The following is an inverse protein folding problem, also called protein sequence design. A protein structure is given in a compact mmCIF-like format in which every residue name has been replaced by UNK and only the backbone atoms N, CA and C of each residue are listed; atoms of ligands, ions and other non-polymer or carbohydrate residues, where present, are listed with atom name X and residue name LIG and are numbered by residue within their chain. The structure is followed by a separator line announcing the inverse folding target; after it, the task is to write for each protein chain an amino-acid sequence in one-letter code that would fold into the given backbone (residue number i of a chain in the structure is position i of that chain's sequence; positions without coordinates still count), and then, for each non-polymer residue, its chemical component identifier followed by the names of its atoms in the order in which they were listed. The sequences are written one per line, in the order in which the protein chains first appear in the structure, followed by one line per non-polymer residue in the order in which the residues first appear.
data_IF_610687774963
#
_entry.id   IF_610687774963
#
_cell.length_a   1.000
_cell.length_b   1.000
_cell.length_c   1.000
_cell.angle_alpha   90.00
_cell.angle_beta   90.00
_cell.angle_gamma   90.00
#
_symmetry.space_group_name_H-M   'P 1'
#
loop_
_entity.id
_entity.type
_entity.pdbx_description
1 polymer ?
#
# COMPACT_ATOMS: atom_id res chain seq x y z
N UNK A 1 2.59 -20.06 19.90
CA UNK A 1 3.69 -19.54 19.31
C UNK A 1 3.13 -18.68 18.40
N UNK A 2 2.21 -17.74 18.08
CA UNK A 2 1.88 -16.91 16.92
C UNK A 2 2.89 -16.76 16.07
N UNK A 3 4.05 -16.52 16.20
CA UNK A 3 5.02 -16.30 14.91
C UNK A 3 5.47 -17.38 14.29
N UNK A 4 4.85 -18.81 14.68
CA UNK A 4 5.65 -19.66 14.00
C UNK A 4 4.38 -20.15 13.14
N UNK A 5 3.25 -19.66 13.49
CA UNK A 5 1.93 -20.24 12.20
C UNK A 5 2.00 -19.33 11.25
N UNK A 6 2.16 -19.94 9.79
CA UNK A 6 2.02 -19.79 8.64
C UNK A 6 1.81 -18.79 8.00
N UNK A 7 0.18 -18.50 8.99
CA UNK A 7 -0.52 -17.43 8.82
C UNK A 7 -0.21 -15.98 9.23
N UNK A 8 0.02 -15.67 10.21
CA UNK A 8 0.99 -15.21 10.89
C UNK A 8 2.09 -14.45 9.76
N UNK A 9 3.11 -15.55 9.72
CA UNK A 9 4.02 -15.37 8.75
C UNK A 9 3.53 -14.77 7.10
N UNK A 10 2.60 -15.58 7.03
CA UNK A 10 2.24 -15.07 5.28
C UNK A 10 1.37 -12.88 5.61
N UNK A 11 0.82 -12.72 6.89
CA UNK A 11 0.20 -12.00 6.89
C UNK A 11 1.34 -10.96 6.94
N UNK A 12 2.60 -11.24 7.73
CA UNK A 12 3.59 -10.45 8.31
C UNK A 12 4.65 -10.05 7.16
N UNK A 13 4.55 -11.32 6.30
CA UNK A 13 5.26 -11.00 5.03
C UNK A 13 4.57 -9.82 3.88
N UNK A 14 3.13 -9.89 3.62
CA UNK A 14 2.08 -9.18 3.33
C UNK A 14 2.56 -7.40 3.88
N UNK A 15 2.70 -7.17 5.26
CA UNK A 15 2.58 -6.05 5.81
C UNK A 15 4.49 -5.44 5.09
N UNK A 16 5.60 -6.40 5.26
CA UNK A 16 6.75 -6.05 5.41
C UNK A 16 7.36 -5.97 4.24
N UNK A 17 6.56 -6.23 2.92
CA UNK A 17 6.53 -5.74 1.51
C UNK A 17 5.84 -4.38 0.95
N UNK A 18 4.48 -4.52 1.66
CA UNK A 18 3.70 -3.44 1.31
C UNK A 18 4.04 -2.06 2.12
N UNK A 19 4.98 -1.93 3.23
CA UNK A 19 5.42 -0.85 3.80
C UNK A 19 6.50 0.09 2.98
N UNK A 20 7.24 -0.90 2.05
CA UNK A 20 8.29 -0.41 1.56
C UNK A 20 7.49 0.71 0.45
N UNK A 21 6.78 0.40 0.07
CA UNK A 21 6.20 1.16 -0.88
C UNK A 21 5.28 2.37 -0.52
N UNK A 22 4.69 2.02 0.72
CA UNK A 22 3.57 3.11 1.15
C UNK A 22 3.63 4.77 1.41
N UNK A 23 4.87 4.81 1.92
CA UNK A 23 4.83 6.44 2.10
C UNK A 23 5.83 7.36 0.55
N UNK A 24 6.54 6.22 -0.28
CA UNK A 24 7.09 6.69 -1.35
C UNK A 24 6.23 7.92 -1.95
N UNK A 25 4.52 7.76 -2.42
CA UNK A 25 3.71 8.71 -2.96
C UNK A 25 3.51 9.95 -2.15
N UNK A 26 3.56 9.71 -0.50
CA UNK A 26 3.87 11.09 0.30
C UNK A 26 4.95 11.84 0.09
N UNK A 27 5.71 11.26 0.33
CA UNK A 27 7.09 11.96 -0.16
C UNK A 27 7.62 12.51 -1.34
N UNK A 28 7.21 11.61 -2.00
CA UNK A 28 7.91 12.17 -3.61
C UNK A 28 6.66 13.28 -4.29
N UNK A 29 5.40 12.88 -4.03
CA UNK A 29 4.23 13.74 -4.70
C UNK A 29 4.67 15.36 -5.08
N UNK A 30 5.31 15.80 -3.78
CA UNK A 30 5.90 17.82 -3.79
C UNK A 30 6.65 17.60 -5.14
N UNK A 31 7.85 17.01 -5.26
CA UNK A 31 8.91 16.59 -6.09
C UNK A 31 8.58 16.35 -7.22
N UNK A 32 7.78 15.55 -7.07
CA UNK A 32 7.21 15.44 -8.60
C UNK A 32 6.51 16.36 -9.10
N UNK A 33 5.06 16.93 -8.55
CA UNK A 33 4.50 17.98 -8.59
C UNK A 33 5.05 19.30 -9.19
N UNK A 34 6.53 19.65 -8.92
CA UNK A 34 7.60 20.86 -9.03
C UNK A 34 8.30 20.32 -10.43
N UNK A 35 8.43 19.07 -10.47
CA UNK A 35 9.13 18.68 -11.63
C UNK A 35 8.47 19.31 -12.97
N UNK A 36 6.72 19.12 -12.98
CA UNK A 36 5.98 19.00 -14.08
C UNK A 36 5.67 20.69 -13.80
N UNK A 37 6.31 21.57 -12.80
CA UNK A 37 5.76 23.10 -12.73
C UNK A 37 4.80 23.43 -12.34
N UNK A 38 4.28 22.61 -11.42
CA UNK A 38 2.83 22.35 -10.74
C UNK A 38 3.25 23.01 -8.93
N UNK A 39 2.10 24.18 -8.66
CA UNK A 39 2.87 25.00 -7.89
C UNK A 39 2.72 24.28 -5.94
N UNK A 40 3.78 24.84 -5.15
CA UNK A 40 3.34 24.38 -4.19
C UNK A 40 2.10 23.83 -3.28
N UNK A 41 1.67 25.16 -3.49
CA UNK A 41 0.12 25.32 -3.12
C UNK A 41 -0.70 23.97 -3.68
N UNK A 42 -0.72 23.81 -5.02
CA UNK A 42 -1.44 22.79 -5.42
C UNK A 42 -1.18 21.08 -5.21
N UNK A 43 0.76 20.93 -4.61
CA UNK A 43 0.85 19.82 -4.55
C UNK A 43 0.23 19.62 -3.12
N UNK A 44 0.43 20.72 -2.09
CA UNK A 44 -0.54 20.32 -0.70
C UNK A 44 -1.77 19.52 -1.46
N UNK A 45 -2.58 20.25 -1.81
CA UNK A 45 -4.09 19.96 -2.02
C UNK A 45 -4.07 18.77 -2.77
N UNK A 46 -3.01 18.02 -3.64
CA UNK A 46 -2.98 16.76 -3.96
C UNK A 46 -2.60 15.94 -2.70
N UNK A 47 -1.41 16.33 -1.84
CA UNK A 47 -1.42 15.44 -0.80
C UNK A 47 -2.56 15.36 0.34
N UNK A 48 -3.01 16.58 0.50
CA UNK A 48 -4.44 16.82 1.50
C UNK A 48 -5.60 15.78 0.90
N UNK A 49 -5.92 15.65 -0.24
CA UNK A 49 -6.40 15.01 -0.96
C UNK A 49 -6.25 13.20 -0.61
N UNK A 50 -5.14 12.85 -0.75
CA UNK A 50 -4.66 11.69 -0.62
C UNK A 50 -4.84 11.17 0.73
N UNK A 51 -4.38 11.81 1.67
CA UNK A 51 -5.09 11.83 3.17
C UNK A 51 -6.37 11.60 3.83
N UNK A 52 -7.19 12.57 3.14
CA UNK A 52 -8.89 12.82 3.34
C UNK A 52 -9.09 11.15 2.40
N UNK A 53 -8.90 10.89 1.07
CA UNK A 53 -8.96 9.54 0.73
C UNK A 53 -8.90 8.17 1.33
N UNK A 54 -7.52 8.59 2.15
CA UNK A 54 -7.09 7.50 3.27
C UNK A 54 -8.13 7.27 4.35
N UNK A 55 -8.64 8.46 4.86
CA UNK A 55 -9.32 8.26 5.93
C UNK A 55 -10.91 7.88 5.58
N UNK A 56 -11.37 8.17 4.21
CA UNK A 56 -12.94 7.81 3.68
C UNK A 56 -12.31 6.52 3.54
N UNK A 57 -11.19 5.97 2.97
CA UNK A 57 -11.28 4.42 2.44
C UNK A 57 -11.09 3.68 3.91
N UNK A 58 -10.27 4.11 4.61
CA UNK A 58 -10.14 3.40 6.00
C UNK A 58 -11.43 2.74 6.90
N UNK A 59 -13.04 4.02 6.27
CA UNK A 59 -14.22 3.41 6.70
C UNK A 59 -15.16 2.22 6.21
N UNK A 60 -14.88 2.57 4.48
CA UNK A 60 -15.38 2.33 3.37
C UNK A 60 -14.96 0.35 3.50
N UNK A 61 -13.37 0.23 3.38
CA UNK A 61 -12.52 -0.81 3.00
C UNK A 61 -12.73 -1.97 4.13
N UNK A 62 -13.33 -0.99 5.48
CA UNK A 62 -14.03 -2.23 6.69
C UNK A 62 -15.48 -2.55 6.29
N UNK A 63 -16.53 -1.45 6.19
CA UNK A 63 -17.46 -1.87 5.72
C UNK A 63 -17.54 -3.02 4.14
N UNK A 64 -16.64 -2.88 3.10
CA UNK A 64 -16.36 -3.72 2.43
C UNK A 64 -15.97 -5.17 2.55
N UNK A 65 -15.15 -5.27 3.60
CA UNK A 65 -14.81 -6.33 4.10
C UNK A 65 -15.97 -7.27 4.83
N UNK A 66 -16.94 -6.65 5.44
CA UNK A 66 -18.27 -7.44 6.22
C UNK A 66 -18.99 -8.41 4.76
N UNK A 67 -18.73 -8.13 3.53
CA UNK A 67 -19.24 -8.37 2.20
C UNK A 67 -18.26 -9.37 1.79
N UNK A 68 -17.17 -9.05 1.37
CA UNK A 68 -16.00 -9.87 0.62
C UNK A 68 -15.31 -10.20 1.32
N UNK A 69 -14.80 -10.22 2.66
CA UNK A 69 -14.04 -10.90 3.64
C UNK A 69 -12.63 -9.81 3.52
N UNK A 70 -12.10 -10.31 5.17
CA UNK A 70 -10.71 -9.48 4.78
C UNK A 70 -9.71 -9.55 4.06
N UNK A 71 -9.20 -11.11 3.93
CA UNK A 71 -7.85 -11.05 3.01
C UNK A 71 -8.46 -10.84 1.65
N UNK A 72 -9.37 -10.36 1.02
CA UNK A 72 -9.91 -10.76 -0.32
C UNK A 72 -9.87 -9.23 -0.51
N UNK A 73 -10.58 -8.41 0.39
CA UNK A 73 -10.43 -7.10 0.66
C UNK A 73 -8.88 -6.29 0.39
N UNK A 74 -7.76 -7.11 1.68
CA UNK A 74 -6.86 -6.55 1.03
C UNK A 74 -6.29 -6.69 -0.14
N UNK A 75 -6.31 -8.22 -0.51
CA UNK A 75 -5.60 -8.72 -1.98
C UNK A 75 -5.83 -7.57 -3.07
N UNK A 76 -7.28 -7.15 -3.32
CA UNK A 76 -7.64 -6.51 -4.32
C UNK A 76 -7.32 -5.37 -4.11
N UNK A 77 -7.55 -4.50 -3.09
CA UNK A 77 -7.25 -3.26 -2.96
C UNK A 77 -5.51 -3.27 -3.34
N UNK A 78 -4.23 -3.92 -2.82
CA UNK A 78 -3.18 -3.90 -3.28
C UNK A 78 -2.87 -4.08 -4.95
N UNK A 79 -3.81 -5.26 -5.31
CA UNK A 79 -3.51 -4.97 -6.54
C UNK A 79 -4.00 -4.39 -7.22
N UNK A 80 -4.94 -3.46 -7.25
CA UNK A 80 -5.21 -2.26 -7.59
C UNK A 80 -4.46 -1.33 -7.27
N UNK A 81 -3.95 -0.94 -5.90
CA UNK A 81 -2.66 -0.52 -5.90
C UNK A 81 -2.08 -0.23 -6.40
N UNK A 82 -1.11 -2.08 -6.54
CA UNK A 82 0.09 -1.81 -7.64
C UNK A 82 -0.03 -1.35 -8.93
N UNK A 83 -1.10 -1.78 -9.39
CA UNK A 83 -1.14 -1.29 -11.24
C UNK A 83 -0.96 0.21 -11.09
N UNK A 84 -1.59 0.89 -10.18
CA UNK A 84 -2.18 2.28 -10.35
C UNK A 84 -0.74 2.89 -10.46
N UNK A 85 0.44 2.16 -9.93
CA UNK A 85 1.75 3.50 -10.24
C UNK A 85 2.36 3.26 -11.46
N UNK A 86 2.19 1.79 -12.21
CA UNK A 86 2.74 2.29 -13.95
C UNK A 86 1.77 2.63 -15.04
N UNK A 87 0.75 2.47 -14.24
CA UNK A 87 -0.56 2.68 -15.31
C UNK A 87 -1.20 3.68 -15.11
N UNK A 88 -1.36 4.93 -13.80
CA UNK A 88 -1.75 5.80 -13.60
C UNK A 88 -1.15 7.15 -13.14
N UNK A 89 -0.06 6.83 -12.30
CA UNK A 89 1.08 7.71 -11.77
C UNK A 89 1.82 7.84 -13.00
N UNK A 90 2.77 6.86 -13.63
CA UNK A 90 3.76 7.33 -14.41
C UNK A 90 2.93 7.90 -15.66
N UNK A 91 1.86 8.14 -16.16
CA UNK A 91 1.28 9.22 -17.02
C UNK A 91 0.94 10.51 -16.96
N UNK A 92 0.65 10.93 -15.06
CA UNK A 92 0.30 11.81 -14.65
C UNK A 92 0.98 13.06 -14.57
N UNK A 93 0.86 13.61 -15.98
CA UNK A 93 1.96 14.92 -15.88
C UNK A 93 1.07 16.26 -15.59
N UNK A 94 -0.13 15.90 -15.04
CA UNK A 94 -1.12 17.11 -14.76
C UNK A 94 -1.39 17.47 -13.31
N UNK A 95 -2.03 18.21 -13.08
CA UNK A 95 -2.92 18.41 -11.49
C UNK A 95 -3.59 17.92 -11.59
N UNK A 96 -4.75 17.65 -12.49
CA UNK A 96 -5.98 17.23 -12.70
C UNK A 96 -5.95 15.64 -12.43
N UNK A 97 -4.82 14.90 -13.12
CA UNK A 97 -4.20 13.14 -12.73
C UNK A 97 -3.75 13.05 -11.98
N UNK A 98 -2.83 14.25 -11.22
CA UNK A 98 -2.29 13.53 -10.13
C UNK A 98 -3.42 13.96 -9.15
N UNK A 99 -4.74 14.71 -9.19
CA UNK A 99 -6.04 14.00 -8.14
C UNK A 99 -6.48 12.83 -8.39
N UNK A 100 -6.53 12.62 -9.21
CA UNK A 100 -7.29 11.16 -9.57
C UNK A 100 -6.24 10.20 -9.13
N UNK A 101 -4.87 10.27 -9.51
CA UNK A 101 -4.03 9.29 -9.27
C UNK A 101 -4.39 9.25 -7.18
N UNK A 102 -4.08 10.56 -6.61
CA UNK A 102 -3.98 10.71 -5.13
C UNK A 102 -5.57 10.15 -4.75
N UNK A 103 -6.28 10.22 -4.98
CA UNK A 103 -7.45 9.78 -4.66
C UNK A 103 -7.66 8.13 -4.42
N UNK A 104 -7.19 7.69 -5.80
CA UNK A 104 -7.50 6.41 -5.84
C UNK A 104 -6.22 5.38 -4.37
N UNK A 105 -4.92 6.02 -4.69
CA UNK A 105 -3.70 5.57 -4.00
C UNK A 105 -4.21 5.90 -2.54
N UNK A 106 -4.59 6.89 -1.77
CA UNK A 106 -5.18 7.57 -0.45
C UNK A 106 -6.33 6.34 -0.48
N UNK A 107 -7.78 6.23 -1.14
CA UNK A 107 -8.25 5.22 -0.90
C UNK A 107 -8.06 3.89 -0.84
N UNK A 108 -7.28 3.11 -1.74
CA UNK A 108 -6.32 2.00 -1.71
C UNK A 108 -5.46 1.39 -0.79
N UNK A 109 -4.85 2.13 -0.61
CA UNK A 109 -4.35 2.01 0.88
C UNK A 109 -4.38 2.11 2.20
N UNK A 110 -5.35 2.67 2.58
CA UNK A 110 -6.37 2.60 3.55
C UNK A 110 -6.56 1.35 4.07
N UNK A 111 -6.78 0.25 2.90
CA UNK A 111 -7.28 -1.32 3.38
C UNK A 111 -6.08 -1.86 4.47
N UNK A 112 -4.25 -1.82 4.13
CA UNK A 112 -3.28 -2.20 4.92
C UNK A 112 -3.44 -1.71 6.27
N UNK A 113 -3.92 -1.06 6.91
CA UNK A 113 -4.19 -0.63 8.00
C UNK A 113 -5.33 -1.12 9.02
N UNK A 114 -6.69 -0.65 7.96
CA UNK A 114 -8.28 -1.16 8.84
C UNK A 114 -8.52 -2.65 8.70
N UNK A 115 -8.04 -3.60 7.85
CA UNK A 115 -8.21 -4.60 7.73
C UNK A 115 -7.04 -5.62 7.83
N UNK A 116 -6.00 -5.60 7.94
CA UNK A 116 -5.26 -6.46 8.93
C UNK A 116 -5.25 -6.42 10.53
N UNK A 117 -5.72 -4.87 11.01
CA UNK A 117 -6.03 -4.85 12.28
C UNK A 117 -7.35 -6.06 12.23
N UNK A 118 -8.29 -5.76 11.92
CA UNK A 118 -9.53 -6.83 11.33
C UNK A 118 -9.62 -8.13 11.25
N UNK A 119 -8.07 -8.92 10.44
CA UNK A 119 -8.19 -10.30 10.53
C UNK A 119 -7.60 -10.61 11.61
N UNK A 120 -6.89 -10.18 12.09
CA UNK A 120 -6.19 -10.65 13.56
C UNK A 120 -6.86 -11.31 14.75
N UNK A 121 -8.11 -10.68 15.08
CA UNK A 121 -9.08 -11.34 15.91
C UNK A 121 -9.71 -12.78 15.11
N UNK A 122 -10.04 -12.52 13.94
CA UNK A 122 -10.52 -13.38 13.04
C UNK A 122 -9.49 -14.66 12.73
N UNK A 123 -8.48 -14.53 12.58
CA UNK A 123 -7.63 -16.15 12.71
C UNK A 123 -7.22 -16.21 13.93
N UNK A 124 -7.16 -15.55 15.06
CA UNK A 124 -5.79 -15.40 15.95
C UNK A 124 -6.96 -15.52 17.21
N UNK A 125 -8.13 -15.11 17.30
CA UNK A 125 -8.79 -15.03 18.29
C UNK A 125 -8.55 -13.40 19.22
N UNK A 126 -9.68 -13.16 19.61
CA UNK A 126 -9.70 -12.01 20.74
C UNK A 126 -8.66 -11.80 21.66
N UNK A 127 -8.38 -13.15 22.61
CA UNK A 127 -7.15 -13.11 23.26
C UNK A 127 -5.83 -12.93 22.97
N UNK A 128 -5.70 -12.65 21.28
CA UNK A 128 -4.82 -13.06 20.81
C UNK A 128 -4.31 -12.07 20.04
N UNK A 129 -5.14 -10.87 20.30
CA UNK A 129 -5.85 -9.55 19.44
C UNK A 129 -4.58 -8.60 19.45
N UNK A 130 -4.39 -7.91 20.84
CA UNK A 130 -2.69 -7.47 21.35
C UNK A 130 -1.40 -7.48 20.87
N UNK A 131 -1.49 -9.18 21.16
CA UNK A 131 -0.04 -9.83 20.53
C UNK A 131 0.16 -9.75 19.28
N UNK A 132 -0.80 -10.18 18.32
CA UNK A 132 -0.49 -10.76 17.28
C UNK A 132 -0.68 -9.43 16.40
N UNK A 133 -1.56 -7.99 16.38
CA UNK A 133 -1.46 -6.84 16.41
C UNK A 133 -0.27 -5.97 16.43
N UNK A 134 0.42 -5.76 17.42
CA UNK A 134 1.55 -5.19 17.91
C UNK A 134 2.81 -6.49 17.38
N UNK A 135 2.85 -7.31 17.00
CA UNK A 135 3.73 -7.71 16.44
C UNK A 135 3.76 -7.84 14.74
N UNK A 136 2.61 -7.50 14.51
CA UNK A 136 2.15 -7.58 12.85
C UNK A 136 3.11 -5.78 12.91
N UNK A 137 2.49 -5.09 13.27
CA UNK A 137 3.17 -3.81 13.01
C UNK A 137 4.36 -3.59 13.43
N UNK A 138 5.37 -4.12 13.91
CA UNK A 138 7.02 -3.85 13.62
C UNK A 138 7.01 -4.28 12.41
N UNK A 139 6.74 -4.96 11.60
CA UNK A 139 7.60 -5.38 9.96
C UNK A 139 6.76 -4.15 8.90
N UNK A 140 6.51 -3.12 9.54
CA UNK A 140 6.12 -1.59 9.00
C UNK A 140 7.23 -0.87 8.86
N UNK A 141 8.20 -1.08 10.03
CA UNK A 141 9.26 -0.04 10.51
C UNK A 141 10.50 -0.34 9.44
N UNK A 142 10.82 -1.50 8.82
CA UNK A 142 12.05 -1.20 7.94
C UNK A 142 11.35 -0.47 6.86
N UNK A 143 10.67 -0.96 6.16
CA UNK A 143 9.74 -0.39 4.70
C UNK A 143 9.73 1.19 4.82
N UNK A 144 9.23 1.63 5.76
CA UNK A 144 8.64 2.62 6.56
C UNK A 144 10.41 3.62 6.18
N UNK A 145 11.28 3.30 6.83
CA UNK A 145 12.48 4.26 7.20
C UNK A 145 13.36 3.98 5.60
N UNK A 146 12.98 2.94 5.09
CA UNK A 146 13.95 2.47 4.34
C UNK A 146 13.31 2.85 2.50
N UNK A 147 11.81 2.66 2.63
CA UNK A 147 11.39 2.68 1.50
C UNK A 147 11.90 3.46 0.14
N UNK A 148 11.55 5.01 1.14
CA UNK A 148 11.62 6.88 -0.04
C UNK A 148 13.07 6.53 0.05
N UNK A 149 14.31 6.14 0.77
CA UNK A 149 15.52 6.22 1.02
C UNK A 149 15.68 5.72 -0.80
N UNK A 150 15.25 4.48 -0.34
CA UNK A 150 15.49 3.52 -1.96
C UNK A 150 14.93 3.84 -3.09
N UNK A 151 13.94 4.28 -3.36
CA UNK A 151 13.24 5.03 -4.32
C UNK A 151 13.27 5.82 -4.91
N UNK A 152 14.17 7.23 -3.82
CA UNK A 152 14.66 8.44 -4.34
C UNK A 152 16.11 7.82 -4.62
N UNK A 153 16.96 6.48 -4.07
CA UNK A 153 18.33 6.55 -4.97
C UNK A 153 18.10 5.66 -6.12
N UNK A 154 17.13 5.70 -6.58
CA UNK A 154 16.58 4.68 -7.98
C UNK A 154 16.24 5.88 -9.04
N UNK A 155 15.70 6.79 -8.05
CA UNK A 155 15.42 7.91 -9.36
C UNK A 155 16.92 8.47 -9.53
N UNK A 156 17.67 8.74 -8.77
CA UNK A 156 19.03 9.23 -8.83
C UNK A 156 19.85 8.39 -9.48
N UNK A 157 20.07 7.30 -9.97
CA UNK A 157 21.03 6.45 -10.46
C UNK A 157 20.40 6.43 -12.08
N UNK A 158 18.47 6.21 -12.35
CA UNK A 158 18.57 6.65 -13.04
C UNK A 158 18.04 7.89 -14.33
N UNK A 159 18.41 9.05 -13.44
CA UNK A 159 18.68 10.41 -14.20
C UNK A 159 20.07 10.41 -14.71
N UNK A 160 19.86 10.62 -16.02
CA UNK A 160 20.60 11.21 -17.22
C UNK A 160 20.78 12.68 -17.56
N UNK A 161 21.73 12.86 -17.81
CA UNK A 161 21.55 14.35 -18.41
C UNK A 161 20.13 15.25 -17.84
N UNK A 162 20.28 15.45 -16.41
CA UNK A 162 19.34 16.22 -15.95
C UNK A 162 17.83 15.59 -16.35
N UNK A 163 17.53 14.82 -16.70
CA UNK A 163 16.19 14.21 -17.30
C UNK A 163 15.94 13.27 -16.07
N UNK A 164 14.64 13.70 -15.18
CA UNK A 164 14.57 12.47 -14.15
C UNK A 164 13.41 11.77 -15.22
N UNK A 165 14.14 10.47 -14.47
CA UNK A 165 13.24 9.04 -14.66
C UNK A 165 12.88 8.75 -13.60
N UNK A 166 11.54 9.02 -13.29
CA UNK A 166 10.39 7.99 -12.46
C UNK A 166 10.01 6.36 -12.71
N UNK A 167 10.43 6.34 -13.82
CA UNK A 167 10.00 4.80 -13.63
C UNK A 167 10.34 3.96 -13.66
N UNK A 168 11.51 3.85 -12.97
CA UNK A 168 12.34 2.45 -11.97
C UNK A 168 11.59 2.49 -10.42
N UNK A 169 11.50 4.06 -9.94
CA UNK A 169 10.79 3.83 -8.62
C UNK A 169 9.15 3.46 -8.46
N UNK A 170 8.43 3.83 -9.35
CA UNK A 170 7.35 3.14 -9.68
C UNK A 170 6.93 1.52 -9.78
N UNK A 171 8.12 1.02 -11.02
CA UNK A 171 8.76 -0.21 -10.92
C UNK A 171 9.18 -1.00 -10.02
N UNK A 172 9.73 -0.49 -8.61
CA UNK A 172 9.69 -1.07 -7.72
C UNK A 172 8.42 -1.03 -6.87
N UNK A 173 7.88 0.27 -6.78
CA UNK A 173 6.82 0.32 -5.47
C UNK A 173 5.48 -0.73 -6.14
N UNK A 174 6.12 -1.19 -7.51
CA UNK A 174 4.71 -1.83 -8.36
C UNK A 174 5.26 -3.44 -7.78
N UNK A 175 6.05 -4.13 -7.92
CA UNK A 175 7.15 -4.89 -7.02
C UNK A 175 6.51 -5.37 -6.04
N UNK A 176 6.83 -4.29 -4.83
CA UNK A 176 6.36 -4.17 -3.56
C UNK A 176 5.24 -4.67 -3.50
N UNK A 177 4.09 -3.91 -3.77
CA UNK A 177 2.48 -4.14 -3.35
C UNK A 177 2.07 -5.57 -4.65
N UNK A 178 2.80 -5.97 -5.45
CA UNK A 178 2.55 -7.10 -6.30
C UNK A 178 3.39 -8.53 -5.31
N UNK A 179 4.30 -8.24 -4.97
CA UNK A 179 4.60 -9.12 -3.87
C UNK A 179 4.15 -8.88 -2.52
N UNK A 180 3.43 -8.15 -2.24
CA UNK A 180 2.87 -8.74 -1.07
C UNK A 180 1.58 -9.22 -1.35
N UNK A 181 0.73 -9.38 -2.50
CA UNK A 181 -0.70 -9.99 -2.68
C UNK A 181 -0.16 -11.71 -3.63
N UNK A 182 1.30 -11.91 -3.35
CA UNK A 182 1.68 -13.34 -3.41
C UNK A 182 1.37 -13.85 -2.02
N UNK A 183 1.67 -12.85 -1.13
CA UNK A 183 1.53 -13.29 0.50
C UNK A 183 0.07 -13.58 0.57
N UNK A 184 -0.73 -12.43 0.57
CA UNK A 184 -1.90 -12.49 0.34
C UNK A 184 -3.07 -13.52 0.11
N UNK A 185 -2.07 -14.12 -1.32
CA UNK A 185 -3.06 -15.34 -2.02
C UNK A 185 -2.73 -16.77 -1.17
N UNK A 186 -1.52 -16.27 -0.90
CA UNK A 186 -0.73 -18.08 -0.05
C UNK A 186 -1.79 -17.92 1.01
N UNK A 187 -1.58 -16.97 2.10
CA UNK A 187 -2.59 -16.77 3.35
C UNK A 187 -4.21 -16.98 2.76
N UNK A 188 -4.64 -16.94 1.79
CA UNK A 188 -5.85 -16.82 1.46
C UNK A 188 -6.09 -18.68 1.58
N UNK A 189 -5.39 -19.63 0.37
CA UNK A 189 -5.10 -20.61 0.65
C UNK A 189 -4.75 -21.45 1.78
N UNK A 190 -4.09 -20.73 2.75
CA UNK A 190 -4.03 -21.48 4.03
C UNK A 190 -5.37 -21.11 5.21
N UNK A 191 -6.39 -20.49 4.84
CA UNK A 191 -8.00 -19.64 5.57
C UNK A 191 -8.50 -20.93 4.66
N UNK A 192 -8.57 -20.50 3.35
CA UNK A 192 -9.82 -21.43 2.87
C UNK A 192 -9.43 -21.58 1.03
N UNK A 193 -10.06 -22.76 0.88
CA UNK A 193 -9.62 -23.30 -0.77
C UNK A 193 -9.95 -22.56 -1.87
N UNK A 194 -11.22 -22.41 -1.14
CA UNK A 194 -12.11 -21.30 -2.43
C UNK A 194 -11.53 -19.99 -2.72
N UNK A 195 -11.64 -19.48 -3.89
CA UNK A 195 -11.03 -17.72 -3.82
C UNK A 195 -12.59 -16.66 -3.72
N UNK A 196 -13.57 -17.39 -3.59
CA UNK A 196 -15.09 -16.83 -3.08
C UNK A 196 -15.74 -16.53 -1.82
N UNK A 197 -14.97 -17.57 -1.44
CA UNK A 197 -16.11 -18.05 0.52
C UNK A 197 -15.41 -16.57 1.35
N UNK A 198 -16.28 -17.08 2.20
CA UNK A 198 -16.21 -15.33 2.91
C UNK A 198 -15.28 -15.33 4.27
N UNK A 199 -14.03 -15.71 3.99
CA UNK A 199 -13.15 -15.82 4.79
C UNK A 199 -12.23 -14.79 4.70
#
# INVERSE_FOLDING_TARGET
QILLDPKFIALWFHGALSCFAFWVPFFLMPLYCQYYGISAASASIVIGLMNGAAAIGRVVTGLVAKYFGNINTLFFNNLICSLTFPLIWYFSTSLWSLIIFSILFGYLTSALFTNSALLMPEIFGLEKLAQANGLFYTCLCPGFLAGTVIATSLINVSTVGGQIDYLPCMLFLFACYLGSCVFLAWLRFQVSSSLTAKV
#
